data_IF_561643974597
#
_entry.id   IF_561643974597
#
_cell.length_a   1.000
_cell.length_b   1.000
_cell.length_c   1.000
_cell.angle_alpha   90.00
_cell.angle_beta   90.00
_cell.angle_gamma   90.00
#
_symmetry.space_group_name_H-M   'P 1'
#
loop_
_entity.id
_entity.type
_entity.pdbx_description
1 polymer ?
#
# COMPACT_ATOMS: atom_id res chain seq x y z
N UNK A 1 0.69 -46.51 -23.28
CA UNK A 1 0.27 -46.34 -24.47
C UNK A 1 -0.60 -44.53 -24.85
N UNK A 2 0.30 -43.48 -24.68
CA UNK A 2 0.07 -42.82 -25.28
C UNK A 2 -1.68 -42.09 -24.09
N UNK A 3 -1.25 -41.08 -23.33
CA UNK A 3 -2.53 -40.09 -22.84
C UNK A 3 -1.58 -38.76 -23.16
N UNK A 4 -0.69 -38.57 -23.76
CA UNK A 4 -0.07 -38.13 -24.17
C UNK A 4 -0.46 -36.84 -25.19
N UNK A 5 -1.12 -37.94 -25.96
CA UNK A 5 -1.38 -37.25 -27.58
C UNK A 5 -3.03 -37.03 -27.48
N UNK A 6 -3.56 -37.04 -26.19
CA UNK A 6 -4.96 -37.33 -26.28
C UNK A 6 -5.81 -36.05 -26.00
N UNK A 7 -4.16 -34.83 -25.12
CA UNK A 7 -4.18 -33.74 -24.73
C UNK A 7 -3.87 -32.37 -25.69
N UNK A 8 -3.51 -32.89 -26.97
CA UNK A 8 -3.10 -31.87 -27.96
C UNK A 8 -4.22 -31.97 -28.92
N UNK A 9 -5.02 -33.15 -29.18
CA UNK A 9 -6.57 -33.15 -29.67
C UNK A 9 -7.92 -32.44 -29.10
N UNK A 10 -7.23 -32.16 -27.26
CA UNK A 10 -8.61 -31.89 -27.32
C UNK A 10 -8.58 -30.32 -27.23
N UNK A 11 -7.58 -29.88 -27.44
CA UNK A 11 -7.90 -28.31 -27.97
C UNK A 11 -8.06 -27.63 -28.84
N UNK A 12 -9.56 -27.20 -29.24
CA UNK A 12 -9.53 -26.89 -30.78
C UNK A 12 -9.14 -25.68 -30.82
N UNK A 13 -8.87 -25.31 -32.29
CA UNK A 13 -7.92 -24.00 -32.31
C UNK A 13 -8.99 -22.82 -32.04
N UNK A 14 -10.38 -22.76 -31.90
CA UNK A 14 -11.26 -21.68 -30.94
C UNK A 14 -11.54 -21.90 -29.71
N UNK A 15 -11.56 -23.50 -29.30
CA UNK A 15 -11.71 -23.31 -27.80
C UNK A 15 -10.60 -23.14 -27.45
N UNK A 16 -8.99 -23.26 -28.18
CA UNK A 16 -7.70 -22.42 -27.49
C UNK A 16 -8.29 -21.00 -26.80
N UNK A 17 -8.56 -20.10 -28.16
CA UNK A 17 -8.72 -18.79 -28.26
C UNK A 17 -9.87 -18.62 -27.14
N UNK A 18 -11.40 -18.91 -27.10
CA UNK A 18 -11.69 -19.06 -25.94
C UNK A 18 -11.15 -18.97 -24.58
N UNK A 19 -10.07 -20.11 -24.09
CA UNK A 19 -9.72 -20.29 -23.02
C UNK A 19 -8.93 -19.24 -22.67
N UNK A 20 -8.34 -18.70 -23.43
CA UNK A 20 -7.19 -17.33 -23.77
C UNK A 20 -8.18 -16.46 -23.00
N UNK A 21 -8.73 -16.06 -23.87
CA UNK A 21 -9.82 -14.59 -23.61
C UNK A 21 -10.30 -14.58 -22.38
N UNK A 22 -11.10 -15.96 -21.94
CA UNK A 22 -11.97 -16.22 -20.89
C UNK A 22 -10.42 -15.94 -19.48
N UNK A 23 -9.46 -16.52 -19.46
CA UNK A 23 -8.18 -15.91 -18.36
C UNK A 23 -8.21 -14.30 -18.29
N UNK A 24 -7.78 -14.06 -19.52
CA UNK A 24 -7.42 -12.63 -19.38
C UNK A 24 -8.33 -11.60 -19.12
N UNK A 25 -9.70 -11.78 -19.04
CA UNK A 25 -11.25 -10.86 -18.89
C UNK A 25 -11.12 -11.38 -17.75
N UNK A 26 -10.80 -12.43 -16.95
CA UNK A 26 -10.49 -12.56 -15.36
C UNK A 26 -9.31 -12.08 -14.80
N UNK A 27 -8.34 -12.14 -15.29
CA UNK A 27 -7.34 -11.64 -14.73
C UNK A 27 -7.54 -9.81 -14.85
N UNK A 28 -7.67 -9.72 -15.71
CA UNK A 28 -8.19 -7.71 -16.01
C UNK A 28 -9.30 -7.29 -15.04
N UNK A 29 -10.32 -8.28 -14.98
CA UNK A 29 -11.43 -7.84 -13.59
C UNK A 29 -10.49 -8.40 -12.15
N UNK A 30 -10.04 -8.95 -11.98
CA UNK A 30 -9.64 -9.08 -10.78
C UNK A 30 -8.22 -8.04 -10.36
N UNK A 31 -7.22 -7.73 -11.42
CA UNK A 31 -6.62 -6.33 -11.20
C UNK A 31 -7.27 -4.94 -10.71
N UNK A 32 -8.63 -4.69 -12.21
CA UNK A 32 -9.31 -3.57 -11.74
C UNK A 32 -10.19 -4.18 -10.47
N UNK A 33 -10.67 -4.74 -9.39
CA UNK A 33 -10.81 -4.90 -8.45
C UNK A 33 -10.37 -4.24 -7.44
N UNK A 34 -8.87 -5.10 -6.84
CA UNK A 34 -7.42 -4.95 -6.96
C UNK A 34 -7.11 -3.50 -6.67
N UNK A 35 -6.96 -2.65 -7.82
CA UNK A 35 -6.07 -1.64 -8.12
C UNK A 35 -7.11 -1.17 -7.35
N UNK A 36 -8.79 -0.59 -7.62
CA UNK A 36 -9.67 -0.11 -7.05
C UNK A 36 -9.90 0.11 -5.42
N UNK A 37 -9.53 -1.20 -5.07
CA UNK A 37 -9.13 -1.32 -3.44
C UNK A 37 -8.24 -0.63 -3.22
N UNK A 38 -7.31 -0.69 -3.86
CA UNK A 38 -5.91 0.13 -3.74
C UNK A 38 -6.02 1.41 -3.55
N UNK A 39 -6.55 2.09 -4.75
CA UNK A 39 -7.02 3.44 -5.37
C UNK A 39 -8.12 3.84 -3.66
N UNK A 40 -9.14 3.32 -3.49
CA UNK A 40 -9.98 3.57 -2.98
C UNK A 40 -9.11 4.24 -1.07
N UNK A 41 -8.16 3.16 -0.59
CA UNK A 41 -7.57 3.26 0.32
C UNK A 41 -6.52 4.71 0.27
N UNK A 42 -6.61 4.75 -1.17
CA UNK A 42 -5.18 6.10 -1.04
C UNK A 42 -6.36 7.16 -1.30
N UNK A 43 -7.30 7.23 -1.54
CA UNK A 43 -8.20 8.34 -1.82
C UNK A 43 -9.41 8.83 -0.28
N UNK A 44 -9.96 7.63 0.12
CA UNK A 44 -10.75 8.05 1.31
C UNK A 44 -10.07 8.47 2.24
N UNK A 45 -8.94 8.20 2.78
CA UNK A 45 -8.13 8.43 4.33
C UNK A 45 -6.62 8.61 3.72
N UNK A 46 -5.96 9.96 2.89
CA UNK A 46 -5.14 9.82 2.20
C UNK A 46 -3.66 9.80 3.68
N UNK A 47 -2.82 8.60 3.24
CA UNK A 47 -1.48 8.20 3.82
C UNK A 47 -1.62 9.36 5.11
N UNK A 48 -1.96 8.59 6.57
CA UNK A 48 -2.48 9.25 7.80
C UNK A 48 -0.76 10.25 8.00
N UNK A 49 0.16 10.46 7.34
CA UNK A 49 1.40 11.34 7.82
C UNK A 49 1.41 12.07 8.87
N UNK A 50 1.90 11.34 10.07
CA UNK A 50 2.61 12.28 10.97
C UNK A 50 3.67 12.73 10.62
N UNK A 51 3.40 14.20 10.89
CA UNK A 51 4.92 14.68 10.52
C UNK A 51 5.32 15.47 11.48
N UNK A 52 6.61 15.21 12.33
CA UNK A 52 6.91 15.96 13.14
C UNK A 52 8.25 17.14 13.30
N UNK A 53 8.37 18.14 13.38
CA UNK A 53 9.22 19.25 13.48
C UNK A 53 9.76 19.53 14.50
N UNK A 54 10.92 19.43 14.69
CA UNK A 54 11.79 19.07 16.13
C UNK A 54 12.47 21.25 15.92
N UNK A 55 13.05 21.65 16.98
CA UNK A 55 13.75 22.77 17.22
C UNK A 55 15.08 22.68 18.21
N UNK A 56 16.13 22.78 17.95
CA UNK A 56 16.97 22.62 18.54
C UNK A 56 17.68 22.83 19.63
N UNK A 57 18.20 22.53 20.92
CA UNK A 57 18.05 23.19 22.01
C UNK A 57 19.41 23.95 21.44
N UNK A 58 19.86 25.21 21.67
CA UNK A 58 21.05 25.95 21.36
C UNK A 58 21.98 26.05 22.46
N UNK A 59 23.02 25.22 22.69
CA UNK A 59 24.11 25.38 24.07
C UNK A 59 24.10 23.75 23.44
N UNK A 60 25.21 23.42 24.61
CA UNK A 60 25.77 22.43 25.15
C UNK A 60 25.18 21.91 26.89
N UNK A 61 24.55 20.73 27.04
CA UNK A 61 24.38 20.37 27.95
C UNK A 61 25.22 20.55 29.20
N UNK A 62 24.40 20.85 30.08
CA UNK A 62 25.34 20.83 31.57
C UNK A 62 24.94 20.67 32.93
N UNK A 63 25.48 20.51 33.70
CA UNK A 63 25.01 20.11 35.82
C UNK A 63 24.03 20.92 35.87
N UNK A 64 24.04 22.17 35.16
CA UNK A 64 23.68 23.45 36.25
C UNK A 64 21.83 23.60 35.22
N UNK A 65 21.50 23.74 36.24
CA UNK A 65 19.46 24.43 35.64
C UNK A 65 19.54 25.02 34.47
N UNK A 66 18.69 25.25 34.18
CA UNK A 66 18.33 26.56 32.67
C UNK A 66 18.82 25.95 31.43
N UNK A 67 18.87 24.80 31.22
CA UNK A 67 19.90 24.49 29.62
C UNK A 67 18.52 24.12 28.94
N UNK A 68 18.11 24.98 27.52
CA UNK A 68 17.69 25.08 26.36
C UNK A 68 16.84 23.61 26.21
N UNK A 69 15.80 23.25 25.89
CA UNK A 69 15.11 22.15 25.76
C UNK A 69 14.71 21.95 24.16
N UNK A 70 14.96 20.72 23.63
CA UNK A 70 14.48 20.31 22.56
C UNK A 70 12.78 20.41 22.67
N UNK A 71 12.28 21.24 21.68
CA UNK A 71 10.96 21.34 20.88
C UNK A 71 10.69 20.53 20.04
N UNK A 72 10.08 19.30 20.02
CA UNK A 72 8.83 18.31 19.06
C UNK A 72 7.52 18.74 19.32
N UNK A 73 7.06 18.97 18.05
CA UNK A 73 5.63 19.44 17.90
C UNK A 73 5.12 18.56 16.40
N UNK A 74 3.90 18.11 16.63
CA UNK A 74 3.72 17.27 15.05
C UNK A 74 2.61 18.83 14.33
N UNK A 75 3.33 19.03 13.30
CA UNK A 75 2.76 19.56 12.00
C UNK A 75 1.55 19.05 11.30
N UNK A 76 1.71 17.76 11.08
CA UNK A 76 0.63 17.47 10.13
C UNK A 76 0.00 15.67 10.87
N UNK A 77 -1.03 16.11 10.76
CA UNK A 77 -2.02 14.43 11.12
C UNK A 77 -3.24 14.58 12.14
N UNK A 78 -3.55 14.00 12.33
CA UNK A 78 -4.71 13.76 13.41
C UNK A 78 -4.79 14.32 15.02
N UNK A 79 -5.24 14.17 15.72
CA UNK A 79 -5.28 14.57 17.31
C UNK A 79 -4.99 13.20 17.76
N UNK A 80 -3.95 12.83 18.51
CA UNK A 80 -3.41 11.88 18.99
C UNK A 80 -4.30 11.68 20.95
N UNK A 81 -5.22 10.47 20.16
CA UNK A 81 -5.67 10.11 22.10
C UNK A 81 -5.07 9.52 22.64
N UNK A 82 -4.34 10.19 23.32
CA UNK A 82 -3.20 9.54 24.40
C UNK A 82 -3.77 9.07 25.74
N UNK A 83 -5.17 9.80 25.97
CA UNK A 83 -6.31 9.02 27.14
C UNK A 83 -7.31 8.88 26.65
N UNK A 84 -7.68 7.18 26.66
CA UNK A 84 -8.83 6.83 27.01
C UNK A 84 -8.59 5.87 27.98
#
# INVERSE_FOLDING_TARGET
MNNENRNEEAVSPVIATILMVAITVVLAGVLYVWASSLADDSTGGGLDTYQFSDRDAAGSMSEAGGDGLVHVAMTQGDDLSWAV
#
